data_IF_109489354546
#
_entry.id   IF_109489354546
#
_cell.length_a   1.000
_cell.length_b   1.000
_cell.length_c   1.000
_cell.angle_alpha   90.00
_cell.angle_beta   90.00
_cell.angle_gamma   90.00
#
_symmetry.space_group_name_H-M   'P 1'
#
loop_
_entity.id
_entity.type
_entity.pdbx_description
1 polymer ?
#
# COMPACT_ATOMS: atom_id res chain seq x y z
N UNK A 1 10.50 -25.49 -6.90
CA UNK A 1 9.96 -26.76 -6.29
C UNK A 1 11.84 -27.86 -6.79
N UNK A 2 12.66 -27.96 -5.47
CA UNK A 2 13.48 -28.36 -5.69
C UNK A 2 13.32 -29.81 -6.00
N UNK A 3 14.79 -30.58 -6.52
CA UNK A 3 14.64 -32.08 -7.13
C UNK A 3 14.78 -33.13 -5.40
N UNK A 4 14.55 -32.17 -4.82
CA UNK A 4 15.00 -32.84 -2.89
C UNK A 4 14.14 -32.38 -2.44
N UNK A 5 12.59 -31.61 -2.66
CA UNK A 5 11.38 -31.70 -2.05
C UNK A 5 11.30 -30.58 -1.38
N UNK A 6 12.70 -30.03 -0.92
CA UNK A 6 12.98 -28.90 -0.37
C UNK A 6 11.99 -27.20 -1.46
N UNK A 7 11.22 -26.55 -0.63
CA UNK A 7 11.31 -25.31 -1.04
C UNK A 7 11.50 -23.97 -0.19
N UNK A 8 11.89 -23.49 -1.02
CA UNK A 8 11.80 -21.66 -0.60
C UNK A 8 10.42 -21.06 -0.54
N UNK A 9 10.31 -20.27 0.81
CA UNK A 9 9.24 -19.41 0.98
C UNK A 9 9.78 -18.29 1.43
N UNK A 10 9.50 -17.33 0.00
CA UNK A 10 9.43 -15.37 1.14
C UNK A 10 8.26 -15.02 1.30
N UNK A 11 8.81 -14.58 2.50
CA UNK A 11 7.18 -13.90 3.22
C UNK A 11 7.29 -12.84 3.12
N UNK A 12 6.83 -11.88 1.95
CA UNK A 12 6.46 -10.67 1.39
C UNK A 12 5.66 -9.85 2.55
N UNK A 13 6.40 -8.25 2.56
CA UNK A 13 5.09 -7.59 3.28
C UNK A 13 4.10 -7.31 3.01
N UNK A 14 3.00 -7.14 3.80
CA UNK A 14 1.43 -6.72 3.60
C UNK A 14 1.23 -5.99 2.43
N UNK A 15 0.12 -5.97 2.26
CA UNK A 15 -0.42 -5.26 1.38
C UNK A 15 -0.46 -3.97 1.21
N UNK A 16 -0.16 -3.07 0.43
CA UNK A 16 -0.83 -1.57 0.50
C UNK A 16 -2.02 -0.90 1.13
N UNK A 17 -2.64 -1.80 1.06
CA UNK A 17 -4.06 -1.69 1.53
C UNK A 17 -4.56 -1.78 2.40
N UNK A 18 -3.56 -2.96 3.10
CA UNK A 18 -3.49 -3.04 5.07
C UNK A 18 -2.78 -1.38 5.57
N UNK A 19 -1.44 -1.34 4.96
CA UNK A 19 -1.28 -0.17 5.43
C UNK A 19 -2.42 1.45 5.74
N UNK A 20 -2.78 1.66 4.55
CA UNK A 20 -3.58 2.52 4.10
C UNK A 20 -5.05 2.40 4.87
N UNK A 21 -5.43 1.04 5.01
CA UNK A 21 -7.04 1.23 5.93
C UNK A 21 -6.60 1.52 7.02
N UNK A 22 -4.97 1.27 7.68
CA UNK A 22 -4.55 1.31 8.82
C UNK A 22 -4.29 2.86 9.45
N UNK A 23 -3.93 3.90 8.29
CA UNK A 23 -3.38 4.69 8.19
C UNK A 23 -4.35 5.92 8.23
N UNK A 24 -5.63 5.32 7.96
CA UNK A 24 -6.90 6.19 7.32
C UNK A 24 -8.26 5.64 8.37
N UNK A 25 -7.46 4.53 9.13
CA UNK A 25 -8.40 4.34 10.44
C UNK A 25 -9.65 3.76 9.95
N UNK A 26 -9.55 2.83 8.76
CA UNK A 26 -11.02 2.31 8.34
C UNK A 26 -11.09 1.04 8.35
N UNK A 27 -12.01 0.33 8.01
CA UNK A 27 -12.00 -1.34 7.92
C UNK A 27 -12.87 -2.15 6.74
N UNK A 28 -12.67 -0.73 5.56
CA UNK A 28 -13.18 -1.14 4.53
C UNK A 28 -12.83 0.14 3.23
N UNK A 29 -12.79 -0.34 2.21
CA UNK A 29 -12.81 0.54 0.87
C UNK A 29 -13.87 0.91 0.63
N UNK A 30 -13.60 2.23 0.16
CA UNK A 30 -15.19 2.92 -0.46
C UNK A 30 -15.42 1.77 -1.88
N UNK A 31 -16.62 1.94 -1.50
CA UNK A 31 -17.50 1.01 -2.41
C UNK A 31 -18.25 1.06 -3.83
N UNK A 32 -17.92 2.49 -4.26
CA UNK A 32 -17.94 3.78 -5.37
C UNK A 32 -16.76 4.86 -4.78
N UNK A 33 -15.17 4.00 -5.68
CA UNK A 33 -13.89 4.70 -5.59
C UNK A 33 -14.41 6.05 -6.53
N UNK A 34 -14.00 7.49 -6.24
CA UNK A 34 -14.29 8.51 -7.34
C UNK A 34 -15.36 9.24 -6.77
N UNK A 35 -16.23 8.05 -6.02
CA UNK A 35 -17.75 9.30 -5.60
C UNK A 35 -17.73 9.10 -3.96
N UNK A 36 -17.36 8.23 -3.43
CA UNK A 36 -16.86 7.96 -2.01
C UNK A 36 -15.70 8.15 -1.79
N UNK A 37 -15.24 9.12 -0.96
CA UNK A 37 -13.84 8.89 0.12
C UNK A 37 -14.44 8.39 1.31
N UNK A 38 -13.62 7.65 1.98
CA UNK A 38 -13.80 6.64 3.08
C UNK A 38 -13.11 7.35 4.15
N UNK A 39 -12.01 7.83 3.72
CA UNK A 39 -10.91 8.22 4.62
C UNK A 39 -9.80 8.69 4.02
N UNK A 40 -8.97 9.72 4.67
CA UNK A 40 -7.80 10.90 4.41
C UNK A 40 -6.60 9.73 4.90
N UNK A 41 -5.40 10.47 4.31
CA UNK A 41 -3.96 9.95 4.98
C UNK A 41 -3.38 11.16 4.42
N UNK A 42 -2.05 11.77 5.14
CA UNK A 42 -1.25 12.66 5.17
C UNK A 42 0.09 12.15 4.74
N UNK A 43 0.54 13.29 3.37
CA UNK A 43 1.85 12.83 2.98
C UNK A 43 2.96 11.96 3.45
N UNK A 44 2.90 12.36 5.29
CA UNK A 44 3.93 11.72 5.70
C UNK A 44 3.73 9.92 6.24
N UNK A 45 2.19 10.18 6.43
CA UNK A 45 2.23 8.66 6.47
C UNK A 45 2.18 7.97 5.19
N UNK A 46 1.95 8.61 3.86
CA UNK A 46 2.22 7.74 2.71
C UNK A 46 3.46 7.22 2.33
N UNK A 47 4.65 8.36 3.18
CA UNK A 47 6.22 8.12 3.26
C UNK A 47 6.64 7.22 4.38
N UNK A 48 6.36 6.86 5.24
CA UNK A 48 6.38 5.97 6.38
C UNK A 48 5.91 4.88 5.73
N UNK A 49 4.45 4.50 5.13
CA UNK A 49 4.10 3.53 4.34
C UNK A 49 4.97 2.34 2.71
N UNK A 50 5.85 3.90 2.20
CA UNK A 50 6.61 3.80 1.00
C UNK A 50 7.56 3.31 1.36
N UNK A 51 8.14 3.69 2.90
CA UNK A 51 9.31 3.03 3.08
C UNK A 51 9.42 1.86 3.99
N UNK A 52 8.26 1.39 4.40
CA UNK A 52 7.93 0.01 4.89
C UNK A 52 7.68 -1.15 4.13
N UNK A 53 7.51 -0.70 2.48
CA UNK A 53 7.09 -1.31 1.54
C UNK A 53 8.01 -0.95 0.37
N UNK A 54 9.06 -0.37 0.45
CA UNK A 54 10.44 -0.33 -0.34
C UNK A 54 10.60 -1.45 -0.95
N UNK A 55 11.26 -2.06 0.31
CA UNK A 55 11.89 -3.98 -0.24
C UNK A 55 11.31 -4.96 -1.14
N UNK A 56 9.46 -4.48 -1.39
CA UNK A 56 8.59 -5.24 -2.02
C UNK A 56 8.11 -4.75 -3.14
N UNK A 57 8.61 -3.00 -2.70
CA UNK A 57 8.23 -2.30 -4.34
C UNK A 57 9.37 -2.22 -5.46
N UNK A 58 9.09 -2.10 -6.86
CA UNK A 58 9.70 -2.04 -7.46
C UNK A 58 9.96 -0.77 -7.87
N UNK A 59 10.37 0.14 -6.96
CA UNK A 59 10.41 1.77 -7.03
C UNK A 59 11.51 2.00 -7.16
N UNK A 60 12.16 2.40 -7.62
CA UNK A 60 13.75 2.95 -7.74
C UNK A 60 14.32 4.50 -6.76
N UNK A 61 13.10 5.25 -6.04
CA UNK A 61 13.06 6.16 -5.24
C UNK A 61 12.09 6.39 -4.51
N UNK A 62 12.02 7.12 -3.22
CA UNK A 62 11.03 7.20 -2.49
C UNK A 62 9.68 7.86 -3.23
N UNK A 63 10.38 8.62 -3.80
CA UNK A 63 9.04 9.67 -4.78
C UNK A 63 7.86 8.42 -5.54
N UNK A 64 8.71 7.72 -6.10
CA UNK A 64 7.72 6.80 -7.63
C UNK A 64 7.62 5.99 -6.13
N UNK A 65 8.04 5.32 -5.33
CA UNK A 65 7.19 4.76 -4.32
C UNK A 65 6.10 5.12 -3.53
N UNK A 66 6.23 6.60 -3.42
CA UNK A 66 4.80 7.49 -2.86
C UNK A 66 3.99 7.26 -3.73
N UNK A 67 4.05 7.38 -5.04
CA UNK A 67 3.16 7.52 -6.51
C UNK A 67 2.50 5.61 -6.35
N UNK A 68 3.48 5.31 -6.41
CA UNK A 68 2.76 3.74 -6.35
C UNK A 68 1.61 3.35 -5.32
N UNK A 69 2.08 3.98 -3.98
CA UNK A 69 1.19 4.02 -2.28
C UNK A 69 -0.08 4.68 -3.09
N UNK A 70 -0.20 6.28 -3.54
CA UNK A 70 -1.18 7.02 -3.83
C UNK A 70 -1.84 6.42 -4.80
N UNK A 71 -1.54 5.82 -6.10
CA UNK A 71 -2.65 5.39 -6.58
C UNK A 71 -3.43 4.10 -5.90
N UNK A 72 -3.01 3.34 -5.14
CA UNK A 72 -3.33 2.29 -4.09
C UNK A 72 -4.48 3.38 -3.26
N UNK A 73 -4.03 4.26 -3.00
CA UNK A 73 -4.93 5.25 -2.11
C UNK A 73 -6.07 5.48 -2.94
N UNK A 74 -5.91 6.11 -4.16
CA UNK A 74 -6.61 6.90 -4.66
C UNK A 74 -7.85 5.21 -5.83
N UNK A 75 -7.42 4.30 -5.92
CA UNK A 75 -8.29 3.05 -5.79
C UNK A 75 -8.73 2.63 -4.90
N UNK A 76 -8.81 2.65 -3.80
CA UNK A 76 -9.62 2.53 -2.37
C UNK A 76 -10.45 4.19 -2.04
N UNK A 77 -10.71 5.07 -2.93
CA UNK A 77 -11.52 6.20 -2.46
C UNK A 77 -10.82 6.48 -1.38
N UNK A 78 -8.98 6.49 -1.36
CA UNK A 78 -8.44 7.29 0.12
C UNK A 78 -7.87 8.54 -0.62
N UNK A 79 -8.49 9.69 0.48
CA UNK A 79 -7.93 11.08 -0.23
C UNK A 79 -6.52 11.27 0.68
N UNK A 80 -5.38 11.99 -0.48
CA UNK A 80 -4.15 12.25 0.20
C UNK A 80 -4.33 13.94 0.43
N UNK A 81 -4.45 14.12 1.46
CA UNK A 81 -3.91 15.81 1.96
C UNK A 81 -2.72 16.21 2.86
#
# INVERSE_FOLDING_TARGET
>A
YYQDKSFTMDIKTPPASYYLKKAAKVKSAANLPGRETVGSVTPAQVKEIAEAKMKDLNANDIEAAMQIILGSARSMGIEVK
#
